data_IF_643995233197
#
_entry.id   IF_643995233197
#
_cell.length_a   1.000
_cell.length_b   1.000
_cell.length_c   1.000
_cell.angle_alpha   90.00
_cell.angle_beta   90.00
_cell.angle_gamma   90.00
#
_symmetry.space_group_name_H-M   'P 1'
#
loop_
_entity.id
_entity.type
_entity.pdbx_description
1 polymer ?
#
# COMPACT_ATOMS: atom_id res chain seq x y z
N UNK A 1 -33.92 10.62 6.70
CA UNK A 1 -33.68 9.68 7.53
C UNK A 1 -34.07 8.22 6.56
N UNK A 2 -32.72 7.88 6.27
CA UNK A 2 -32.18 6.66 5.98
C UNK A 2 -32.13 5.81 6.44
N UNK A 3 -32.97 4.30 6.63
CA UNK A 3 -33.35 3.59 7.22
C UNK A 3 -32.03 3.09 7.37
N UNK A 4 -31.65 1.77 8.85
CA UNK A 4 -30.64 1.37 8.80
C UNK A 4 -30.17 -0.06 8.26
N UNK A 5 -29.09 -0.82 7.79
CA UNK A 5 -28.54 -1.97 7.12
C UNK A 5 -29.79 -3.50 7.44
N UNK A 6 -30.26 -3.50 8.86
CA UNK A 6 -30.92 -4.06 9.10
C UNK A 6 -32.07 -4.27 9.05
N UNK A 7 -33.22 -3.52 8.39
CA UNK A 7 -34.08 -3.39 8.04
C UNK A 7 -34.81 -3.31 6.63
N UNK A 8 -33.83 -4.28 6.11
CA UNK A 8 -34.29 -4.55 4.39
C UNK A 8 -34.43 -5.98 4.11
N UNK A 9 -35.92 -6.01 3.77
CA UNK A 9 -36.45 -7.32 4.01
C UNK A 9 -35.52 -8.04 2.48
N UNK A 10 -35.49 -7.48 1.28
CA UNK A 10 -34.61 -7.77 0.24
C UNK A 10 -33.32 -7.84 0.05
N UNK A 11 -32.72 -9.07 -0.70
CA UNK A 11 -31.48 -9.31 -0.59
C UNK A 11 -30.73 -8.25 -1.65
N UNK A 12 -29.55 -7.31 -0.96
CA UNK A 12 -28.76 -6.38 -1.69
C UNK A 12 -27.99 -6.62 -2.86
N UNK A 13 -28.32 -6.37 -3.70
CA UNK A 13 -27.90 -7.05 -5.48
C UNK A 13 -26.19 -7.40 -5.67
N UNK A 14 -25.69 -6.50 -4.49
CA UNK A 14 -23.82 -6.73 -4.19
C UNK A 14 -23.61 -6.14 -2.71
N UNK A 15 -23.36 -6.67 -2.38
CA UNK A 15 -22.27 -6.42 -1.21
C UNK A 15 -21.08 -6.71 -1.67
N UNK A 16 -19.74 -5.67 -1.02
CA UNK A 16 -18.62 -5.36 -1.45
C UNK A 16 -18.25 -5.08 0.01
N UNK A 17 -16.57 -5.67 0.73
CA UNK A 17 -16.06 -5.81 1.81
C UNK A 17 -14.82 -4.84 1.80
N UNK A 18 -14.95 -3.84 1.88
CA UNK A 18 -13.46 -2.48 2.03
C UNK A 18 -13.59 -1.43 0.93
N UNK A 19 -13.41 -0.42 1.33
CA UNK A 19 -13.15 0.96 0.56
C UNK A 19 -11.94 1.46 0.03
N UNK A 20 -10.82 0.00 -0.14
CA UNK A 20 -9.72 0.31 -0.99
C UNK A 20 -10.37 0.79 -2.47
N UNK A 21 -8.37 0.46 -2.87
CA UNK A 21 -8.61 0.74 -4.67
C UNK A 21 -9.76 -0.16 -4.95
N UNK A 22 -9.69 -1.65 -4.76
CA UNK A 22 -10.61 -2.49 -4.84
C UNK A 22 -11.74 -2.08 -4.67
N UNK A 23 -12.36 -2.25 -3.87
CA UNK A 23 -13.82 -2.30 -3.66
C UNK A 23 -14.18 -0.87 -4.30
N UNK A 24 -13.69 0.39 -3.91
CA UNK A 24 -14.12 1.56 -4.97
C UNK A 24 -14.57 1.40 -6.37
N UNK A 25 -13.37 1.01 -7.08
CA UNK A 25 -12.99 0.64 -7.97
C UNK A 25 -14.44 -0.45 -8.73
N UNK A 26 -14.68 -1.43 -7.91
CA UNK A 26 -15.48 -2.40 -8.30
C UNK A 26 -16.89 -1.22 -8.23
N UNK A 27 -17.00 -0.50 -6.76
CA UNK A 27 -18.75 0.21 -6.55
C UNK A 27 -18.58 1.28 -8.36
N UNK A 28 -17.44 1.56 -8.45
CA UNK A 28 -17.62 3.16 -9.68
C UNK A 28 -18.11 2.16 -10.99
N UNK A 29 -17.63 1.06 -11.18
CA UNK A 29 -17.99 0.26 -12.69
C UNK A 29 -19.07 -0.63 -12.57
N UNK A 30 -19.46 -0.57 -11.31
CA UNK A 30 -20.88 -1.21 -11.30
C UNK A 30 -22.19 -0.58 -11.44
N UNK A 31 -21.73 0.93 -10.93
CA UNK A 31 -22.38 2.23 -11.25
C UNK A 31 -22.24 2.77 -12.29
N UNK A 32 -21.50 2.37 -13.09
CA UNK A 32 -21.61 2.97 -14.38
C UNK A 32 -22.26 1.34 -15.43
N UNK A 33 -22.38 0.55 -15.07
CA UNK A 33 -23.09 -0.53 -15.72
C UNK A 33 -24.35 -0.61 -15.21
N UNK A 34 -24.84 0.47 -14.45
CA UNK A 34 -26.21 0.75 -13.99
C UNK A 34 -26.61 -0.08 -12.60
N UNK A 35 -26.04 -1.10 -11.83
CA UNK A 35 -26.48 -1.21 -10.70
C UNK A 35 -25.86 -0.46 -9.81
N UNK A 36 -27.04 0.43 -9.68
CA UNK A 36 -26.75 1.22 -7.99
C UNK A 36 -26.76 1.17 -6.78
N UNK A 37 -27.63 -0.27 -6.48
CA UNK A 37 -27.98 -0.94 -5.32
C UNK A 37 -26.67 -1.69 -4.50
N UNK A 38 -26.09 -0.98 -4.33
CA UNK A 38 -24.58 -1.32 -3.79
C UNK A 38 -24.03 -1.23 -2.39
N UNK A 39 -24.00 -2.10 -0.99
CA UNK A 39 -23.30 -1.85 -0.09
C UNK A 39 -22.49 -2.03 -0.03
N UNK A 40 -21.23 -0.69 0.22
CA UNK A 40 -19.98 -1.20 1.07
C UNK A 40 -19.69 -1.14 2.47
N UNK A 41 -18.88 -2.06 3.00
CA UNK A 41 -18.51 -1.78 4.30
C UNK A 41 -17.30 -2.05 4.46
N UNK A 42 -16.81 -1.28 5.37
CA UNK A 42 -15.86 0.10 5.77
C UNK A 42 -15.51 -0.44 6.77
N UNK A 43 -14.41 -1.18 7.56
CA UNK A 43 -13.99 -1.05 8.88
C UNK A 43 -13.23 0.57 9.38
N UNK A 44 -12.80 1.30 8.48
CA UNK A 44 -12.42 2.50 9.39
C UNK A 44 -13.44 3.85 9.15
N UNK A 45 -12.86 4.84 9.25
CA UNK A 45 -13.71 6.24 9.06
C UNK A 45 -13.93 6.85 7.77
N UNK A 46 -13.16 6.66 7.04
CA UNK A 46 -12.98 6.67 5.49
C UNK A 46 -12.38 5.96 4.32
N UNK A 47 -12.95 6.38 3.43
CA UNK A 47 -12.18 5.65 1.92
C UNK A 47 -10.86 5.42 2.39
N UNK A 48 -10.15 4.54 1.39
CA UNK A 48 -8.70 4.61 1.08
C UNK A 48 -7.54 3.53 1.44
N UNK A 49 -8.65 2.30 2.50
CA UNK A 49 -7.82 0.73 2.89
C UNK A 49 -6.39 1.60 3.43
N UNK A 50 -5.30 0.68 2.61
CA UNK A 50 -4.00 0.77 3.51
C UNK A 50 -3.22 2.37 2.85
N UNK A 51 -4.20 3.02 2.10
CA UNK A 51 -3.44 4.15 1.53
C UNK A 51 -4.08 5.49 2.87
N UNK A 52 -5.16 5.06 3.70
CA UNK A 52 -6.16 5.98 4.84
C UNK A 52 -4.83 5.47 5.81
N UNK A 53 -4.42 4.07 6.16
CA UNK A 53 -4.21 3.19 7.64
C UNK A 53 -2.20 3.43 7.67
N UNK A 54 -1.98 3.27 6.23
CA UNK A 54 -0.07 3.45 6.55
C UNK A 54 -0.20 4.99 6.34
N UNK A 55 0.44 5.70 7.39
CA UNK A 55 0.72 6.64 7.53
C UNK A 55 1.87 7.56 7.97
N UNK A 56 2.82 6.35 7.95
CA UNK A 56 4.19 6.19 8.73
C UNK A 56 5.01 7.36 7.86
N UNK A 57 6.04 8.08 8.12
CA UNK A 57 6.79 8.91 7.30
C UNK A 57 7.44 8.47 6.01
N UNK A 58 7.43 8.75 5.12
CA UNK A 58 8.11 8.77 4.29
C UNK A 58 7.44 7.38 2.72
N UNK A 59 5.83 7.45 3.95
CA UNK A 59 5.15 6.40 2.98
C UNK A 59 4.66 7.04 1.84
N UNK A 60 5.30 6.12 0.92
CA UNK A 60 4.93 6.44 -0.57
C UNK A 60 4.84 5.24 -1.47
N UNK A 61 4.35 5.84 -2.54
CA UNK A 61 4.23 4.25 -3.92
C UNK A 61 5.20 3.91 -4.33
N UNK A 62 5.63 3.00 -4.58
CA UNK A 62 6.42 2.30 -5.20
C UNK A 62 6.34 1.85 -6.77
N UNK A 63 5.00 2.53 -7.47
CA UNK A 63 4.57 2.02 -8.57
C UNK A 63 4.45 3.17 -9.12
N UNK A 64 4.72 3.82 -10.38
CA UNK A 64 4.79 5.14 -10.85
C UNK A 64 3.38 5.97 -10.92
N UNK A 65 3.39 7.08 -10.50
CA UNK A 65 1.65 7.66 -9.92
C UNK A 65 0.83 7.62 -11.30
N UNK A 66 1.62 7.49 -12.42
CA UNK A 66 0.18 7.33 -13.72
C UNK A 66 -0.09 6.17 -14.20
N UNK A 67 0.56 5.26 -13.62
CA UNK A 67 0.39 3.78 -13.56
C UNK A 67 -0.52 3.47 -12.62
N UNK A 68 -0.41 3.76 -11.09
CA UNK A 68 -0.91 3.28 -9.90
C UNK A 68 -2.35 4.43 -9.81
N UNK A 69 -3.11 4.37 -10.93
CA UNK A 69 -4.52 5.39 -10.31
C UNK A 69 -5.13 4.12 -11.27
N UNK A 70 -7.09 4.71 -11.24
CA UNK A 70 -7.75 3.64 -11.55
C UNK A 70 -7.68 4.48 -13.54
N UNK A 71 -7.43 3.33 -14.35
CA UNK A 71 -7.88 3.90 -15.84
C UNK A 71 -8.74 4.60 -16.39
N UNK A 72 -9.70 4.43 -15.61
CA UNK A 72 -10.98 5.56 -16.09
C UNK A 72 -11.26 6.61 -15.45
N UNK A 73 -10.22 7.07 -14.54
CA UNK A 73 -10.10 8.63 -13.89
C UNK A 73 -8.47 8.23 -13.67
N UNK A 74 -7.70 9.18 -14.92
CA UNK A 74 -6.52 9.44 -14.67
C UNK A 74 -6.40 10.45 -14.49
N UNK A 75 -5.36 11.01 -13.42
CA UNK A 75 -4.87 12.14 -12.79
C UNK A 75 -4.20 12.67 -13.54
N UNK A 76 -3.61 14.42 -13.76
CA UNK A 76 -2.90 14.57 -14.82
C UNK A 76 -1.73 15.51 -13.35
N UNK A 77 -2.57 15.67 -12.32
CA UNK A 77 -2.31 16.69 -11.10
C UNK A 77 -0.97 16.04 -10.32
N UNK A 78 -0.23 14.34 -10.24
CA UNK A 78 0.64 14.17 -9.92
C UNK A 78 1.40 15.04 -9.91
N UNK A 79 2.15 14.97 -8.37
CA UNK A 79 3.54 15.97 -7.97
C UNK A 79 4.49 15.14 -8.35
N UNK A 80 4.90 14.11 -8.24
CA UNK A 80 5.82 13.42 -8.56
C UNK A 80 5.52 11.76 -9.33
N UNK A 81 7.00 11.22 -9.77
CA UNK A 81 6.75 10.06 -10.11
C UNK A 81 5.79 9.00 -9.65
N UNK A 82 6.72 8.85 -8.50
CA UNK A 82 5.60 8.06 -7.23
C UNK A 82 5.30 8.87 -6.13
N UNK A 83 3.58 8.90 -6.11
CA UNK A 83 3.41 9.87 -5.25
C UNK A 83 3.63 9.52 -3.86
N UNK A 84 3.52 10.32 -2.77
CA UNK A 84 3.17 10.11 -1.35
C UNK A 84 1.71 9.66 -0.89
N UNK A 85 1.70 9.32 0.37
CA UNK A 85 0.74 8.53 0.70
C UNK A 85 -0.61 9.56 0.65
N UNK A 86 -0.60 10.59 1.37
CA UNK A 86 -1.42 11.60 1.90
C UNK A 86 -2.25 12.17 0.15
N UNK A 87 -1.46 12.26 -1.15
CA UNK A 87 -1.93 12.74 -2.15
C UNK A 87 -2.67 11.35 -2.69
N UNK A 88 -2.26 10.02 -2.69
CA UNK A 88 -3.32 8.96 -2.96
C UNK A 88 -4.00 9.12 -2.27
N UNK A 89 -4.38 8.95 -1.03
CA UNK A 89 -5.79 8.95 -0.26
C UNK A 89 -6.41 10.10 -0.83
N UNK A 90 -6.19 11.16 -0.92
CA UNK A 90 -6.62 12.25 -1.62
C UNK A 90 -7.41 12.00 -3.25
N UNK A 91 -6.72 11.38 -3.74
CA UNK A 91 -7.08 10.82 -5.17
C UNK A 91 -7.98 9.72 -4.72
N UNK A 92 -7.90 9.03 -3.95
CA UNK A 92 -9.32 8.09 -3.96
C UNK A 92 -10.36 8.53 -3.22
N UNK A 93 -9.71 9.80 -2.40
CA UNK A 93 -11.61 10.43 -2.20
C UNK A 93 -12.40 11.50 -2.84
N UNK A 94 -11.40 11.68 -4.01
CA UNK A 94 -11.57 12.69 -5.35
C UNK A 94 -12.87 11.83 -5.77
N UNK A 95 -12.07 10.62 -6.48
CA UNK A 95 -12.65 9.20 -6.72
C UNK A 95 -14.27 9.06 -6.31
N UNK A 96 -14.42 8.95 -5.05
CA UNK A 96 -14.77 8.16 -4.04
C UNK A 96 -16.80 9.47 -4.66
N UNK A 97 -16.26 10.83 -4.16
CA UNK A 97 -17.20 11.87 -4.46
C UNK A 97 -17.43 11.94 -5.55
N UNK A 98 -16.53 12.05 -6.58
CA UNK A 98 -16.58 12.90 -8.04
C UNK A 98 -18.11 11.54 -8.83
N UNK A 99 -17.42 9.91 -8.57
CA UNK A 99 -18.15 9.37 -9.17
C UNK A 99 -19.73 8.55 -8.07
N UNK A 100 -20.00 9.49 -7.24
CA UNK A 100 -21.24 9.81 -6.36
C UNK A 100 -20.99 7.85 -5.04
N UNK A 101 -19.94 7.23 -4.84
CA UNK A 101 -20.17 5.91 -4.34
C UNK A 101 -19.65 6.27 -2.75
N UNK A 102 -19.39 7.26 -2.16
CA UNK A 102 -19.21 7.39 -0.95
C UNK A 102 -19.87 7.38 0.06
N UNK A 103 -21.46 7.81 -0.77
CA UNK A 103 -22.75 7.65 -0.05
C UNK A 103 -23.24 6.59 0.19
N UNK A 104 -22.65 5.19 -0.73
CA UNK A 104 -23.02 3.94 -0.13
C UNK A 104 -22.24 3.13 0.52
N UNK A 105 -21.15 3.94 0.77
CA UNK A 105 -19.91 3.30 1.90
C UNK A 105 -20.89 3.54 3.42
N UNK A 106 -20.57 2.28 4.44
CA UNK A 106 -20.69 2.35 5.65
C UNK A 106 -19.53 2.12 6.51
N UNK A 107 -18.95 2.96 7.32
CA UNK A 107 -17.65 3.11 7.80
C UNK A 107 -18.36 2.79 9.11
N UNK A 108 -16.69 2.32 9.79
CA UNK A 108 -16.93 1.43 11.25
C UNK A 108 -17.59 0.00 11.15
N UNK A 109 -17.34 -0.44 9.96
CA UNK A 109 -17.96 -1.62 9.82
C UNK A 109 -17.29 -2.70 9.50
N UNK A 110 -17.17 -3.27 11.11
CA UNK A 110 -16.21 -4.34 10.56
C UNK A 110 -16.84 -6.00 10.64
N UNK A 111 -16.61 -6.14 9.34
CA UNK A 111 -17.28 -7.88 9.04
C UNK A 111 -16.29 -8.82 9.59
N UNK A 112 -17.24 -9.97 10.27
CA UNK A 112 -16.69 -10.67 11.08
C UNK A 112 -17.16 -12.22 10.29
N UNK A 113 -17.97 -12.35 9.87
CA UNK A 113 -18.62 -13.96 8.73
C UNK A 113 -19.25 -13.49 7.33
N UNK A 114 -19.05 -14.35 7.22
CA UNK A 114 -19.74 -14.43 5.42
C UNK A 114 -19.87 -15.87 4.93
N UNK A 115 -21.30 -16.31 4.66
CA UNK A 115 -21.35 -17.59 4.05
C UNK A 115 -22.37 -17.46 3.20
N UNK A 116 -21.96 -18.38 2.42
CA UNK A 116 -23.49 -18.56 1.56
C UNK A 116 -24.35 -19.89 1.99
N UNK A 117 -25.33 -19.00 1.40
CA UNK A 117 -26.59 -20.33 1.63
C UNK A 117 -27.23 -20.76 0.05
N UNK A 118 -26.74 -22.24 0.09
CA UNK A 118 -27.35 -22.93 -1.06
C UNK A 118 -28.60 -22.54 -1.09
N UNK A 119 -29.78 -22.68 -0.35
CA UNK A 119 -30.65 -23.01 -0.68
C UNK A 119 -31.65 -22.02 -1.01
N UNK A 120 -30.77 -21.05 -0.21
CA UNK A 120 -31.39 -19.84 -1.13
C UNK A 120 -30.63 -18.92 -2.31
N UNK A 121 -29.57 -19.14 -2.20
CA UNK A 121 -28.37 -18.35 -3.04
C UNK A 121 -28.37 -17.43 -2.87
N UNK A 122 -28.44 -16.86 -1.95
CA UNK A 122 -27.74 -15.82 -1.43
C UNK A 122 -26.62 -15.52 -0.20
N UNK A 123 -25.53 -14.98 -0.24
CA UNK A 123 -24.87 -14.78 0.86
C UNK A 123 -25.13 -14.13 1.99
N UNK A 124 -25.15 -14.57 3.12
CA UNK A 124 -25.54 -14.18 4.61
C UNK A 124 -24.08 -13.29 5.11
N UNK A 125 -23.94 -12.25 5.26
CA UNK A 125 -22.82 -11.39 5.36
C UNK A 125 -22.95 -10.65 7.09
N UNK A 126 -22.09 -10.82 7.95
CA UNK A 126 -22.58 -10.27 9.74
C UNK A 126 -21.17 -8.95 9.88
N UNK A 127 -21.51 -8.23 10.31
CA UNK A 127 -20.91 -6.86 10.69
C UNK A 127 -20.81 -6.61 12.14
N UNK A 128 -20.16 -6.02 12.86
CA UNK A 128 -20.34 -5.43 14.05
C UNK A 128 -20.09 -3.46 13.32
N UNK A 129 -21.12 -2.43 13.95
CA UNK A 129 -21.08 -1.31 13.41
C UNK A 129 -20.45 -0.44 14.33
N UNK A 130 -19.88 0.84 14.28
CA UNK A 130 -19.46 2.16 14.84
C UNK A 130 -20.00 1.68 16.08
N UNK A 131 -20.98 1.41 16.53
CA UNK A 131 -21.71 1.34 17.96
C UNK A 131 -21.32 -0.29 18.60
N UNK A 132 -20.38 -0.90 17.88
CA UNK A 132 -20.43 -2.11 18.48
C UNK A 132 -21.80 -3.07 18.37
N UNK A 133 -22.70 -2.60 17.71
CA UNK A 133 -23.82 -3.58 17.29
C UNK A 133 -23.88 -4.57 16.36
N UNK A 134 -23.96 -5.86 16.58
CA UNK A 134 -24.52 -7.15 15.67
C UNK A 134 -25.55 -6.40 14.61
N UNK A 135 -25.04 -6.74 12.98
CA UNK A 135 -25.59 -6.62 11.94
C UNK A 135 -25.54 -7.50 11.45
N UNK A 136 -26.63 -7.78 10.22
CA UNK A 136 -26.45 -8.63 9.19
C UNK A 136 -27.38 -8.33 7.92
N UNK A 137 -26.89 -8.65 6.80
CA UNK A 137 -27.39 -8.57 5.79
C UNK A 137 -27.62 -9.89 4.73
N UNK A 138 -28.06 -9.90 3.90
CA UNK A 138 -27.77 -10.56 2.58
C UNK A 138 -28.12 -10.31 1.25
N UNK A 139 -26.96 -10.92 0.44
CA UNK A 139 -26.73 -10.10 -0.81
C UNK A 139 -26.32 -11.65 -1.80
N UNK A 140 -27.12 -11.37 -3.40
CA UNK A 140 -27.06 -12.28 -4.27
C UNK A 140 -25.58 -12.08 -4.88
N UNK A 141 -24.68 -11.31 -4.73
CA UNK A 141 -23.18 -11.41 -4.81
C UNK A 141 -22.35 -10.39 -3.89
N UNK A 142 -21.18 -11.16 -3.32
CA UNK A 142 -20.58 -10.58 -2.45
C UNK A 142 -19.46 -10.43 -3.34
N UNK A 143 -18.39 -9.30 -2.96
CA UNK A 143 -17.29 -9.20 -3.47
C UNK A 143 -16.32 -8.95 -2.53
N UNK A 144 -15.36 -9.38 -2.14
CA UNK A 144 -13.88 -9.32 -1.46
C UNK A 144 -12.96 -8.91 -1.66
N UNK A 145 -13.29 -7.56 -1.34
CA UNK A 145 -12.12 -5.85 -1.75
C UNK A 145 -11.33 -5.90 -0.25
N UNK A 146 -10.79 -6.69 0.73
CA UNK A 146 -10.24 -6.42 2.25
C UNK A 146 -8.90 -6.12 1.91
N UNK A 147 -8.16 -6.26 0.80
CA UNK A 147 -6.53 -5.82 0.82
C UNK A 147 -5.77 -7.38 0.74
N UNK A 148 -4.62 -7.16 0.47
CA UNK A 148 -3.58 -8.45 1.03
C UNK A 148 -2.99 -7.40 2.75
N UNK A 149 -3.01 -6.45 2.52
CA UNK A 149 -2.13 -5.64 4.01
C UNK A 149 -3.21 -5.31 4.79
N UNK A 150 -3.92 -5.68 5.08
CA UNK A 150 -5.52 -4.63 5.82
C UNK A 150 -5.29 -4.71 7.73
N UNK A 151 -4.65 -6.00 7.60
CA UNK A 151 -4.35 -6.78 9.41
C UNK A 151 -2.68 -6.65 9.42
N UNK A 152 -2.15 -5.84 10.28
CA UNK A 152 -0.87 -6.28 10.83
C UNK A 152 -0.29 -7.39 11.53
N UNK A 153 0.60 -7.92 11.16
CA UNK A 153 1.19 -9.05 12.22
C UNK A 153 2.37 -8.88 13.04
N UNK A 154 1.86 -8.76 14.63
CA UNK A 154 3.72 -8.49 15.50
C UNK A 154 3.99 -9.76 15.88
N UNK A 155 4.94 -10.25 14.95
CA UNK A 155 5.01 -11.28 15.66
C UNK A 155 5.70 -11.82 17.12
N UNK A 156 5.20 -12.95 17.77
CA UNK A 156 5.53 -13.32 18.80
C UNK A 156 7.16 -13.11 18.88
N UNK A 157 7.54 -12.47 19.50
CA UNK A 157 9.06 -12.28 20.07
C UNK A 157 9.51 -12.42 21.40
N UNK A 158 10.08 -13.81 21.84
CA UNK A 158 10.26 -13.57 23.61
C UNK A 158 10.43 -12.42 24.22
N UNK A 159 10.27 -11.96 25.23
CA UNK A 159 10.31 -10.44 25.80
C UNK A 159 9.59 -9.48 25.27
N UNK A 160 9.04 -9.88 24.08
CA UNK A 160 8.29 -8.54 23.81
C UNK A 160 7.80 -8.00 24.58
N UNK A 161 7.10 -8.35 25.49
CA UNK A 161 6.03 -8.22 26.66
C UNK A 161 6.62 -7.30 27.87
N UNK A 162 7.80 -7.36 28.02
CA UNK A 162 8.18 -6.90 29.10
C UNK A 162 9.46 -5.57 28.93
N UNK A 163 9.70 -5.42 27.25
CA UNK A 163 9.76 -3.74 26.97
C UNK A 163 9.02 -2.74 27.40
N UNK A 164 9.95 -2.26 27.99
CA UNK A 164 8.83 -0.88 29.20
C UNK A 164 8.78 0.37 28.22
N UNK A 165 9.14 -0.04 26.35
CA UNK A 165 8.83 1.49 25.52
C UNK A 165 7.92 1.26 24.75
N UNK A 166 7.64 2.15 24.18
CA UNK A 166 6.63 1.95 22.85
C UNK A 166 6.97 1.22 22.01
N UNK A 167 5.76 0.08 21.75
CA UNK A 167 5.67 -1.05 20.49
C UNK A 167 4.73 -0.99 19.46
N UNK A 168 4.99 -0.62 18.57
CA UNK A 168 3.80 -0.42 17.45
C UNK A 168 4.09 -1.05 16.04
N UNK A 169 3.54 -1.22 15.37
CA UNK A 169 3.76 -1.96 13.76
C UNK A 169 3.11 -0.71 13.01
N UNK A 170 4.18 -0.81 12.06
CA UNK A 170 4.25 0.85 10.97
C UNK A 170 2.81 1.37 10.58
N UNK A 171 2.23 -0.22 10.12
CA UNK A 171 0.80 0.05 9.44
C UNK A 171 -0.29 0.67 10.63
N UNK A 172 0.10 1.05 12.53
CA UNK A 172 -0.76 1.42 13.09
C UNK A 172 0.44 2.47 13.94
N UNK A 173 1.11 3.58 12.84
CA UNK A 173 2.12 4.56 13.24
C UNK A 173 1.37 5.43 14.22
N UNK A 174 2.42 5.87 15.77
CA UNK A 174 2.15 6.50 16.34
C UNK A 174 2.66 7.44 16.63
N UNK A 175 1.57 8.85 16.11
CA UNK A 175 2.31 10.15 15.63
C UNK A 175 2.29 11.15 16.73
N UNK A 176 1.80 10.62 17.97
CA UNK A 176 1.96 10.99 18.93
C UNK A 176 3.03 10.31 19.67
N UNK A 177 4.10 9.84 19.25
CA UNK A 177 5.47 9.47 19.81
C UNK A 177 6.64 9.86 19.23
N UNK A 178 7.29 11.25 19.82
CA UNK A 178 8.45 11.41 19.13
C UNK A 178 9.36 10.69 18.89
N UNK A 179 9.91 10.23 18.00
CA UNK A 179 11.68 9.55 18.18
C UNK A 179 12.71 10.68 18.24
N UNK A 180 12.88 11.84 18.66
CA UNK A 180 13.53 12.92 18.53
C UNK A 180 14.51 12.36 19.60
N UNK A 181 15.88 12.00 19.53
CA UNK A 181 16.65 11.93 20.56
C UNK A 181 16.70 10.52 21.05
N UNK A 182 15.42 9.61 20.66
CA UNK A 182 15.71 8.24 21.34
C UNK A 182 16.45 7.36 20.47
N UNK A 183 16.46 6.06 21.41
CA UNK A 183 17.43 4.83 21.03
C UNK A 183 16.10 3.80 20.59
N UNK A 184 15.90 4.22 19.00
CA UNK A 184 14.66 2.96 18.76
C UNK A 184 15.03 1.98 17.83
N UNK A 185 14.53 0.87 17.75
CA UNK A 185 14.65 -0.41 17.35
C UNK A 185 13.49 -0.80 16.06
N UNK A 186 14.14 -1.33 14.93
CA UNK A 186 12.97 -1.52 14.31
C UNK A 186 13.40 -2.95 13.69
N UNK A 187 12.45 -4.01 13.70
CA UNK A 187 12.82 -5.16 13.16
C UNK A 187 11.66 -5.13 11.73
N UNK A 188 12.53 -5.66 10.83
CA UNK A 188 12.30 -6.32 9.53
C UNK A 188 12.98 -5.03 8.50
N UNK A 189 13.09 -5.12 7.12
CA UNK A 189 13.79 -4.82 6.20
C UNK A 189 12.69 -4.44 4.88
N UNK A 190 11.68 -4.35 4.91
CA UNK A 190 10.16 -4.72 4.17
C UNK A 190 10.00 -3.26 3.57
N UNK A 191 8.96 -3.41 2.78
CA UNK A 191 8.63 -1.93 1.58
C UNK A 191 8.55 -1.08 2.63
N UNK A 192 7.90 -0.94 3.81
CA UNK A 192 7.53 -0.03 4.82
C UNK A 192 8.78 0.43 5.55
N UNK A 193 9.81 -0.75 6.23
CA UNK A 193 11.08 0.08 6.22
C UNK A 193 12.14 0.50 5.60
N UNK A 194 11.93 0.41 4.45
CA UNK A 194 12.48 0.70 3.76
C UNK A 194 12.68 2.32 3.31
N UNK A 195 11.37 2.63 3.79
CA UNK A 195 10.72 4.51 3.59
C UNK A 195 10.60 4.81 4.89
N UNK A 196 10.77 4.55 6.01
CA UNK A 196 10.48 5.14 6.76
C UNK A 196 11.71 5.08 7.97
N UNK A 197 12.76 4.29 7.80
CA UNK A 197 13.93 4.24 8.61
C UNK A 197 14.95 5.38 7.86
N UNK A 198 15.16 5.76 6.99
CA UNK A 198 15.87 7.07 6.04
C UNK A 198 15.54 8.09 7.51
N UNK A 199 14.17 8.38 7.38
CA UNK A 199 13.54 9.64 7.95
C UNK A 199 13.60 9.47 9.32
N UNK A 200 13.45 8.41 10.19
CA UNK A 200 13.56 8.55 11.27
C UNK A 200 15.05 8.18 12.23
N UNK A 201 15.82 8.00 10.73
CA UNK A 201 17.43 7.97 11.18
C UNK A 201 18.15 9.36 11.16
N UNK A 202 17.51 10.28 10.77
CA UNK A 202 17.51 11.74 10.70
C UNK A 202 17.20 12.27 12.46
N UNK A 203 16.60 11.99 13.07
CA UNK A 203 16.42 12.08 14.23
C UNK A 203 16.67 11.53 15.71
N UNK A 204 16.81 10.07 15.34
CA UNK A 204 16.76 9.30 16.16
C UNK A 204 18.10 9.85 17.01
N UNK A 205 18.39 9.78 18.57
CA UNK A 205 19.56 9.43 18.95
C UNK A 205 20.38 7.89 18.22
N UNK A 206 19.98 6.58 18.21
CA UNK A 206 20.37 5.80 17.65
C UNK A 206 19.48 5.23 17.09
N UNK A 207 19.67 4.01 16.19
CA UNK A 207 18.61 3.44 15.10
C UNK A 207 19.36 1.84 14.93
N UNK A 208 18.46 1.20 15.36
CA UNK A 208 19.16 -0.32 15.46
C UNK A 208 18.24 -1.26 14.23
N UNK A 209 18.61 -1.24 13.74
CA UNK A 209 17.68 -2.21 12.10
C UNK A 209 18.06 -3.88 12.46
N UNK A 210 17.09 -4.32 12.49
CA UNK A 210 17.28 -6.35 12.83
C UNK A 210 16.45 -6.94 11.14
N UNK A 211 17.41 -7.39 10.80
CA UNK A 211 17.09 -7.89 9.83
C UNK A 211 17.78 -9.35 9.18
N UNK A 212 16.40 -9.74 9.46
CA UNK A 212 16.90 -11.30 8.81
C UNK A 212 17.60 -11.69 7.22
N UNK A 213 17.06 -11.10 6.85
CA UNK A 213 17.38 -11.39 5.25
C UNK A 213 17.50 -9.56 4.00
N UNK A 214 18.54 -9.70 3.80
CA UNK A 214 18.82 -7.97 2.55
C UNK A 214 17.81 -8.26 1.68
N UNK A 215 17.17 -7.12 1.56
CA UNK A 215 15.77 -6.99 0.12
C UNK A 215 17.01 -6.77 -1.33
N UNK A 216 16.37 -7.16 -2.15
CA UNK A 216 16.93 -6.63 -3.01
C UNK A 216 16.59 -5.14 -3.30
N UNK A 217 17.22 -4.04 -3.63
CA UNK A 217 16.89 -2.58 -3.99
C UNK A 217 17.19 -2.11 -5.16
N UNK A 218 16.56 -1.27 -5.70
CA UNK A 218 16.58 -0.80 -7.31
C UNK A 218 16.93 0.90 -7.17
N UNK A 219 17.35 1.49 -7.88
CA UNK A 219 17.09 2.61 -7.56
C UNK A 219 15.76 2.84 -7.77
N UNK A 220 15.01 4.10 -6.77
CA UNK A 220 14.28 4.69 -7.17
C UNK A 220 14.02 5.25 -8.06
N UNK A 221 14.75 6.11 -8.31
CA UNK A 221 14.75 7.48 -9.63
C UNK A 221 13.95 8.49 -9.02
N UNK A 222 13.27 8.72 -8.11
CA UNK A 222 12.21 9.51 -8.29
C UNK A 222 12.41 10.95 -8.27
N UNK A 223 11.44 11.62 -9.01
CA UNK A 223 11.21 13.09 -9.43
C UNK A 223 9.74 13.60 -9.60
N UNK A 224 10.05 14.73 -8.91
CA UNK A 224 8.98 15.64 -9.23
C UNK A 224 8.95 16.23 -10.76
N UNK A 225 7.05 16.29 -10.81
CA UNK A 225 6.68 16.74 -12.22
C UNK A 225 6.60 18.26 -11.99
N UNK A 226 7.26 18.59 -13.23
CA UNK A 226 6.95 20.38 -13.27
C UNK A 226 5.82 20.54 -13.71
N UNK A 227 5.20 22.07 -13.29
CA UNK A 227 4.12 22.54 -13.72
C UNK A 227 4.05 23.00 -15.17
N UNK A 228 5.03 22.74 -16.10
CA UNK A 228 4.95 22.76 -17.39
C UNK A 228 4.07 21.25 -18.31
N UNK A 229 4.61 19.58 -17.19
CA UNK A 229 4.50 18.88 -17.30
C UNK A 229 3.22 18.88 -16.84
N UNK A 230 2.87 18.97 -16.05
CA UNK A 230 1.44 18.77 -15.19
C UNK A 230 0.29 19.14 -16.08
N UNK A 231 0.56 20.53 -16.74
CA UNK A 231 -0.15 21.34 -17.69
C UNK A 231 -0.29 20.79 -18.78
N UNK A 232 0.90 20.03 -19.29
CA UNK A 232 0.85 19.26 -20.81
C UNK A 232 -0.16 17.99 -20.91
N UNK A 233 0.04 17.32 -19.77
CA UNK A 233 -0.81 16.09 -19.08
C UNK A 233 -2.34 16.45 -18.79
N UNK A 234 -2.80 17.52 -18.13
CA UNK A 234 -4.01 18.13 -18.28
C UNK A 234 -4.44 18.46 -19.79
N UNK A 235 -3.49 19.30 -20.51
CA UNK A 235 -4.46 19.81 -21.59
C UNK A 235 -4.41 18.74 -23.06
N UNK A 236 -3.72 17.68 -22.69
CA UNK A 236 -3.57 16.77 -24.14
C UNK A 236 -3.36 15.23 -23.06
N UNK A 237 -5.10 14.93 -22.71
CA UNK A 237 -5.08 13.83 -22.20
C UNK A 237 -4.11 12.46 -22.77
N UNK A 238 -4.57 12.77 -24.28
CA UNK A 238 -3.83 11.32 -25.27
C UNK A 238 -2.17 11.22 -24.89
N UNK A 239 -1.43 12.22 -24.49
CA UNK A 239 -0.05 11.96 -24.03
C UNK A 239 -0.21 11.36 -23.00
N UNK A 240 -1.07 11.61 -22.10
CA UNK A 240 -0.56 10.70 -20.57
C UNK A 240 -1.18 9.34 -20.52
N UNK A 241 -2.53 9.24 -21.77
CA UNK A 241 -2.44 7.70 -21.82
C UNK A 241 -1.35 7.48 -22.49
N UNK A 242 -0.89 7.71 -23.28
CA UNK A 242 0.22 7.06 -23.97
C UNK A 242 1.31 6.76 -23.18
N UNK A 243 1.41 7.61 -21.93
CA UNK A 243 2.69 7.98 -21.39
C UNK A 243 2.87 6.74 -20.32
N UNK A 244 1.09 6.55 -19.65
CA UNK A 244 -0.14 5.60 -19.04
C UNK A 244 0.70 3.80 -19.68
N UNK A 245 0.64 3.79 -21.16
CA UNK A 245 0.66 2.52 -21.54
C UNK A 245 2.07 2.19 -22.06
N UNK A 246 3.13 3.75 -21.84
CA UNK A 246 4.41 3.00 -22.37
C UNK A 246 4.81 2.43 -21.39
N UNK A 247 4.58 3.45 -19.68
CA UNK A 247 5.02 2.60 -18.41
C UNK A 247 3.97 1.48 -18.40
N UNK A 248 3.22 0.95 -18.29
CA UNK A 248 2.11 -0.48 -18.10
C UNK A 248 3.19 -1.66 -19.06
N UNK A 249 3.78 -1.26 -20.08
CA UNK A 249 4.33 -2.40 -21.40
C UNK A 249 6.24 -2.34 -20.50
N UNK A 250 6.06 -1.10 -20.29
CA UNK A 250 7.22 -1.52 -19.52
C UNK A 250 7.42 -1.61 -18.22
N UNK A 251 6.39 -2.07 -17.21
CA UNK A 251 6.49 -3.11 -16.24
C UNK A 251 6.04 -4.16 -16.72
N UNK A 252 5.15 -4.80 -17.76
CA UNK A 252 4.77 -5.95 -18.59
C UNK A 252 5.90 -6.69 -18.36
N UNK A 253 6.57 -6.43 -19.57
CA UNK A 253 7.73 -6.58 -20.38
C UNK A 253 8.71 -7.32 -18.92
N UNK A 254 8.84 -7.14 -17.86
CA UNK A 254 10.00 -7.68 -17.24
C UNK A 254 9.66 -9.17 -16.47
N UNK A 255 7.66 -9.01 -16.34
CA UNK A 255 7.01 -10.31 -15.75
C UNK A 255 7.86 -11.66 -16.94
N UNK A 256 8.11 -11.30 -18.39
CA UNK A 256 8.31 -12.47 -19.32
C UNK A 256 10.00 -12.79 -18.53
N UNK A 257 10.67 -11.73 -18.26
CA UNK A 257 11.79 -11.90 -17.89
C UNK A 257 11.81 -13.16 -16.44
N UNK A 258 11.16 -12.41 -15.38
CA UNK A 258 10.88 -13.59 -13.96
C UNK A 258 9.95 -14.53 -14.52
N UNK A 259 9.81 -15.30 -15.45
CA UNK A 259 8.63 -16.24 -16.22
C UNK A 259 9.27 -17.16 -16.82
N UNK A 260 9.82 -16.59 -17.71
CA UNK A 260 10.61 -18.18 -18.84
C UNK A 260 12.21 -17.50 -18.98
N UNK A 261 12.72 -16.44 -18.54
CA UNK A 261 14.24 -15.79 -19.17
C UNK A 261 14.93 -16.01 -17.40
N UNK A 262 14.46 -16.65 -16.93
CA UNK A 262 15.00 -16.50 -15.34
C UNK A 262 16.38 -16.15 -14.88
N UNK A 263 17.48 -17.00 -15.59
CA UNK A 263 18.64 -17.04 -15.60
C UNK A 263 19.33 -15.23 -16.15
N UNK A 264 18.65 -14.66 -17.38
CA UNK A 264 18.67 -13.28 -17.61
C UNK A 264 18.37 -12.75 -16.40
N UNK A 265 17.03 -12.83 -15.35
CA UNK A 265 17.26 -12.03 -14.31
C UNK A 265 18.22 -12.26 -13.05
N UNK A 266 18.26 -13.33 -12.79
CA UNK A 266 19.47 -13.59 -11.84
C UNK A 266 20.79 -12.76 -12.51
N UNK A 267 21.29 -12.69 -13.66
CA UNK A 267 22.40 -12.38 -14.10
C UNK A 267 22.37 -10.69 -14.53
N UNK A 268 21.78 -10.12 -15.65
CA UNK A 268 21.14 -8.91 -15.73
C UNK A 268 20.70 -8.38 -15.27
N UNK A 269 19.32 -8.76 -14.85
CA UNK A 269 18.13 -8.30 -13.98
C UNK A 269 18.74 -7.94 -12.80
N UNK A 270 20.10 -8.20 -12.27
CA UNK A 270 20.57 -8.06 -10.77
C UNK A 270 21.04 -7.28 -11.09
N UNK A 271 22.28 -6.85 -12.15
CA UNK A 271 22.98 -5.85 -12.15
C UNK A 271 22.40 -4.63 -11.71
N UNK A 272 21.40 -4.09 -12.14
CA UNK A 272 21.38 -2.13 -11.19
C UNK A 272 21.17 -2.17 -10.29
N UNK A 273 20.68 -3.73 -9.32
CA UNK A 273 20.72 -3.49 -7.99
C UNK A 273 21.66 -3.46 -7.50
N UNK A 274 23.04 -4.61 -7.46
CA UNK A 274 24.27 -4.55 -7.32
C UNK A 274 25.29 -3.46 -7.11
N UNK A 275 24.91 -2.98 -8.88
CA UNK A 275 25.63 -1.69 -9.51
C UNK A 275 24.96 0.02 -8.06
N UNK A 276 23.58 -0.54 -7.48
CA UNK A 276 22.85 0.64 -7.07
C UNK A 276 24.08 0.12 -5.16
N UNK A 277 24.32 -0.86 -5.10
CA UNK A 277 24.47 -1.32 -3.58
C UNK A 277 26.08 -1.23 -3.79
N UNK A 278 26.88 -1.27 -4.91
CA UNK A 278 27.88 -0.69 -4.76
C UNK A 278 28.26 0.58 -4.80
N UNK A 279 27.68 1.47 -5.32
CA UNK A 279 27.75 2.86 -5.24
C UNK A 279 27.39 3.75 -4.12
N UNK A 280 26.29 2.99 -3.51
CA UNK A 280 25.83 3.34 -2.40
C UNK A 280 26.75 3.26 -0.82
N UNK A 281 27.62 1.96 -0.91
CA UNK A 281 27.78 1.31 0.60
C UNK A 281 29.50 1.05 -0.07
N UNK A 282 30.26 1.46 0.29
CA UNK A 282 31.68 1.94 0.26
C UNK A 282 32.10 0.10 0.63
N UNK A 283 31.93 0.72 2.16
CA UNK A 283 32.21 -0.54 2.89
C UNK A 283 32.20 -1.46 2.68
N UNK A 284 33.11 -2.93 2.04
CA UNK A 284 32.77 -4.22 2.18
C UNK A 284 32.45 -5.00 3.15
N UNK A 285 32.25 -5.08 4.08
CA UNK A 285 31.96 -5.89 5.52
C UNK A 285 30.22 -5.37 5.51
N UNK A 286 29.69 -3.85 5.36
CA UNK A 286 28.25 -3.15 5.40
C UNK A 286 27.68 -4.36 3.99
N UNK A 287 28.06 -3.99 3.05
CA UNK A 287 28.27 -4.15 1.92
C UNK A 287 27.38 -5.66 1.93
N UNK A 288 28.50 -6.31 1.96
CA UNK A 288 28.16 -7.44 2.29
C UNK A 288 27.06 -8.01 3.38
N UNK A 289 26.38 -7.65 4.50
CA UNK A 289 25.33 -7.50 5.14
C UNK A 289 24.11 -7.28 4.12
N UNK A 290 24.52 -6.23 3.27
CA UNK A 290 23.28 -5.59 2.99
C UNK A 290 23.38 -6.32 1.44
N UNK A 291 24.20 -7.47 1.05
CA UNK A 291 23.84 -8.18 0.25
C UNK A 291 22.67 -9.40 -0.14
N UNK A 292 21.64 -9.31 -0.93
CA UNK A 292 20.90 -10.57 -0.83
C UNK A 292 21.12 -11.39 -1.45
N UNK A 293 20.80 -12.96 -0.34
CA UNK A 293 21.03 -14.07 -0.44
C UNK A 293 20.27 -14.86 -1.49
N UNK A 294 18.81 -14.40 -1.91
CA UNK A 294 17.95 -15.14 -2.46
C UNK A 294 18.19 -14.70 -4.12
N UNK A 295 17.51 -15.55 -4.56
CA UNK A 295 17.46 -15.33 -6.16
C UNK A 295 16.61 -14.00 -6.58
N UNK A 296 16.83 -12.89 -7.18
CA UNK A 296 15.91 -11.72 -7.45
C UNK A 296 14.63 -12.00 -7.73
N UNK A 297 13.60 -11.50 -7.62
CA UNK A 297 12.11 -11.80 -7.69
C UNK A 297 11.86 -13.47 -6.80
N UNK A 298 12.21 -13.88 -6.09
CA UNK A 298 11.92 -14.53 -5.08
C UNK A 298 11.06 -13.98 -3.92
N UNK A 299 11.64 -12.54 -3.46
CA UNK A 299 10.59 -11.30 -2.57
C UNK A 299 10.25 -10.24 -3.46
N UNK A 300 9.72 -9.64 -2.68
CA UNK A 300 9.40 -8.41 -3.51
C UNK A 300 10.87 -7.43 -3.95
N UNK A 301 10.66 -6.82 -5.24
CA UNK A 301 11.58 -6.47 -5.34
C UNK A 301 11.30 -4.70 -4.50
N UNK A 302 12.88 -4.07 -4.19
CA UNK A 302 11.86 -2.64 -3.32
C UNK A 302 12.94 -1.78 -4.09
N UNK A 303 12.27 -0.07 -4.05
CA UNK A 303 13.10 0.73 -4.87
C UNK A 303 13.20 1.70 -4.01
N UNK A 304 14.48 2.17 -3.43
CA UNK A 304 15.24 3.00 -2.35
C UNK A 304 16.49 4.02 -3.02
N UNK A 305 16.49 5.36 -2.63
CA UNK A 305 17.93 6.04 -3.20
C UNK A 305 17.98 6.31 -1.80
N UNK A 306 17.66 6.26 -0.41
CA UNK A 306 18.01 6.27 1.08
C UNK A 306 18.15 5.36 1.74
N UNK A 307 17.63 3.81 1.80
CA UNK A 307 17.74 3.26 2.24
C UNK A 307 19.56 2.24 2.87
N UNK A 308 20.09 2.45 1.35
CA UNK A 308 21.02 1.87 1.47
C UNK A 308 22.36 2.89 1.91
N UNK A 309 22.25 4.07 1.54
CA UNK A 309 23.16 5.04 2.58
C UNK A 309 22.99 5.22 4.03
N UNK A 310 21.45 5.07 4.28
CA UNK A 310 21.13 5.25 5.71
C UNK A 310 22.12 4.41 6.53
N UNK A 311 23.07 3.01 6.36
CA UNK A 311 23.66 2.37 7.15
C UNK A 311 24.98 2.97 6.97
N UNK A 312 25.36 3.99 6.58
CA UNK A 312 26.63 4.33 6.78
C UNK A 312 27.03 5.62 7.89
N UNK A 313 25.24 6.39 8.74
CA UNK A 313 25.50 6.47 9.77
C UNK A 313 26.00 6.27 11.06
N UNK A 314 27.06 6.80 11.77
CA UNK A 314 27.20 7.22 13.25
C UNK A 314 26.17 6.19 13.94
N UNK A 315 24.79 6.95 13.89
CA UNK A 315 23.63 6.30 14.83
C UNK A 315 22.79 5.62 13.99
N UNK A 316 23.42 4.64 13.18
CA UNK A 316 22.97 3.56 12.86
C UNK A 316 23.39 1.98 12.78
N UNK A 317 22.71 1.25 13.23
CA UNK A 317 22.88 0.06 13.27
C UNK A 317 22.15 -1.14 12.20
N UNK A 318 22.83 -2.22 11.74
CA UNK A 318 22.16 -3.20 11.07
C UNK A 318 22.51 -4.45 11.99
N UNK A 319 21.79 -5.47 12.28
CA UNK A 319 21.93 -7.09 12.87
C UNK A 319 21.33 -7.90 12.29
N UNK A 320 21.96 -8.79 11.84
CA UNK A 320 21.79 -9.30 10.87
C UNK A 320 21.73 -11.23 11.52
#
# INVERSE_FOLDING_TARGET
>A
MTSLAGDRDTPWPVLIIGAGFGGLGMAIALRKAGVRDVLLLEKGVDVGGVWRENTYPGAACDVPSHLYSFSFEPNPGWSRTYSPQAEILDYLRRCAAKHGVRGQVRFGCTVSAAAFDEAHGLWRVEWTDAANRPQAAHARVLVSAVGLLGRPLVPALPGLDSFAGPVFHSAQWRHDIDLAGKRVAVIGSGASAIQFVPEIARRAARLTVFQRNAPWILPRADRAYSDAERRRFARRPWLMALHRAWLYVAHDARAVGFTRLRWVMDTVGALPARRHLRRQVPDPALRRRLTPTTPIGCKRILVSDDWLPTFARDNVDLVT
#
